data_IF_719882418602
#
_entry.id   IF_719882418602
#
_cell.length_a   1.000
_cell.length_b   1.000
_cell.length_c   1.000
_cell.angle_alpha   90.00
_cell.angle_beta   90.00
_cell.angle_gamma   90.00
#
_symmetry.space_group_name_H-M   'P 1'
#
loop_
_entity.id
_entity.type
_entity.pdbx_description
1 polymer ?
#
# COMPACT_ATOMS: atom_id res chain seq x y z
N UNK A 1 6.17 -15.59 11.93
CA UNK A 1 5.79 -14.14 10.96
C UNK A 1 5.93 -13.92 10.03
N UNK A 2 5.42 -14.11 9.02
CA UNK A 2 5.51 -13.74 7.24
C UNK A 2 4.86 -12.82 6.95
N UNK A 3 5.93 -12.06 6.02
CA UNK A 3 5.33 -10.59 5.85
C UNK A 3 5.36 -10.62 4.44
N UNK A 4 4.45 -10.00 3.39
CA UNK A 4 4.32 -10.56 2.12
C UNK A 4 3.96 -8.77 1.76
N UNK A 5 4.92 -8.12 0.62
CA UNK A 5 4.06 -7.28 0.02
C UNK A 5 4.14 -7.75 -1.61
N UNK A 6 2.72 -7.18 -1.82
CA UNK A 6 2.58 -7.85 -3.43
C UNK A 6 1.87 -6.41 -4.02
N UNK A 7 1.94 -6.38 -5.16
CA UNK A 7 1.53 -5.49 -6.13
C UNK A 7 0.66 -5.68 -6.72
N UNK A 8 -0.47 -4.41 -6.59
CA UNK A 8 -1.48 -4.45 -7.11
C UNK A 8 -1.74 -4.37 -8.75
N UNK A 9 -2.04 -5.62 -8.99
CA UNK A 9 -1.73 -6.50 -10.36
C UNK A 9 -3.15 -6.06 -11.30
N UNK A 10 -3.58 -5.80 -12.38
CA UNK A 10 -4.54 -5.21 -12.92
C UNK A 10 -4.66 -6.67 -14.64
N UNK A 11 -5.31 -7.64 -14.36
CA UNK A 11 -6.35 -7.70 -13.45
C UNK A 11 -5.72 -8.26 -11.93
N UNK A 12 -6.70 -7.88 -10.75
CA UNK A 12 -6.87 -8.15 -9.57
C UNK A 12 -7.15 -10.06 -9.51
N UNK A 13 -6.10 -10.92 -8.81
CA UNK A 13 -6.61 -11.94 -8.53
C UNK A 13 -7.10 -12.01 -7.51
N UNK A 14 -8.74 -13.33 -7.19
CA UNK A 14 -9.42 -13.62 -6.57
C UNK A 14 -7.94 -13.54 -4.89
N UNK A 15 -8.39 -13.16 -3.91
CA UNK A 15 -7.71 -13.22 -2.40
C UNK A 15 -7.62 -14.82 -2.34
N UNK A 16 -8.21 -15.85 -2.50
CA UNK A 16 -7.89 -17.24 -2.38
C UNK A 16 -7.14 -17.59 -3.20
N UNK A 17 -6.06 -17.34 -4.44
CA UNK A 17 -6.02 -17.53 -5.55
C UNK A 17 -4.14 -16.57 -4.70
N UNK A 18 -4.28 -15.29 -4.44
CA UNK A 18 -3.13 -15.03 -4.23
C UNK A 18 -3.13 -15.78 -3.03
N UNK A 19 -3.18 -16.21 -1.87
CA UNK A 19 -3.04 -16.82 -0.79
C UNK A 19 -2.70 -18.02 -1.04
N UNK A 20 -3.17 -18.43 -2.17
CA UNK A 20 -2.29 -19.91 -2.76
C UNK A 20 -1.30 -20.03 -3.42
N UNK A 21 -0.89 -18.97 -3.81
CA UNK A 21 0.28 -18.55 -4.92
C UNK A 21 1.32 -18.23 -3.69
N UNK A 22 0.67 -17.35 -2.34
CA UNK A 22 1.83 -17.16 -1.71
C UNK A 22 2.18 -18.23 -0.81
N UNK A 23 1.23 -18.79 -0.13
CA UNK A 23 1.87 -20.11 0.77
C UNK A 23 2.57 -20.96 0.22
N UNK A 24 2.94 -20.96 -0.82
CA UNK A 24 4.15 -22.01 -1.28
C UNK A 24 5.81 -21.15 -1.53
N UNK A 25 5.71 -20.13 -1.17
CA UNK A 25 6.78 -19.43 -0.77
C UNK A 25 7.40 -19.87 -0.17
N UNK A 26 8.16 -20.60 -0.08
CA UNK A 26 9.26 -21.18 0.90
C UNK A 26 10.37 -20.24 1.36
N UNK A 27 10.72 -19.84 2.29
CA UNK A 27 12.28 -19.12 2.98
C UNK A 27 12.50 -19.81 3.74
N UNK A 28 14.14 -19.34 4.13
CA UNK A 28 14.67 -19.92 5.27
C UNK A 28 14.50 -18.89 6.41
N UNK A 29 14.48 -20.29 7.27
CA UNK A 29 14.16 -19.63 8.50
C UNK A 29 15.56 -18.62 9.22
N UNK A 30 14.69 -17.92 9.96
CA UNK A 30 15.64 -16.02 10.01
C UNK A 30 15.15 -15.97 10.93
N UNK A 31 16.35 -15.42 11.86
CA UNK A 31 16.05 -14.80 13.58
C UNK A 31 15.14 -13.48 13.06
N UNK A 32 15.05 -12.30 11.48
CA UNK A 32 14.53 -11.12 11.77
C UNK A 32 13.57 -12.02 10.45
N UNK A 33 11.73 -10.87 10.64
CA UNK A 33 10.82 -11.17 9.96
C UNK A 33 11.35 -10.97 8.85
N UNK A 34 10.86 -12.37 7.86
CA UNK A 34 11.22 -12.19 6.29
C UNK A 34 10.30 -11.35 6.05
N UNK A 35 10.54 -10.47 4.61
CA UNK A 35 9.50 -9.70 3.96
C UNK A 35 9.90 -10.40 2.59
N UNK A 36 8.89 -10.89 1.59
CA UNK A 36 8.73 -11.16 0.23
C UNK A 36 8.25 -10.42 0.06
N UNK A 37 9.02 -9.51 -1.10
CA UNK A 37 8.75 -8.64 -1.80
C UNK A 37 7.80 -9.53 -3.68
N UNK A 38 6.57 -9.01 -4.00
CA UNK A 38 6.29 -10.23 -5.12
C UNK A 38 5.54 -9.02 -6.00
N UNK A 39 6.66 -8.55 -7.07
CA UNK A 39 6.26 -7.82 -7.96
C UNK A 39 5.09 -8.16 -9.09
N UNK A 40 5.26 -9.35 -9.79
CA UNK A 40 4.86 -9.94 -10.59
C UNK A 40 3.90 -11.66 -9.99
N UNK A 41 2.58 -11.86 -9.97
CA UNK A 41 2.76 -13.08 -9.82
C UNK A 41 2.00 -14.03 -11.03
N UNK A 42 2.63 -13.38 -12.23
CA UNK A 42 2.55 -14.35 -13.54
C UNK A 42 3.48 -15.26 -13.34
N UNK A 43 4.66 -15.12 -12.07
CA UNK A 43 5.94 -16.68 -12.17
C UNK A 43 4.87 -17.31 -11.39
N UNK A 44 3.98 -17.24 -10.71
CA UNK A 44 3.36 -18.21 -9.38
C UNK A 44 2.12 -18.68 -9.79
N UNK A 45 1.76 -18.13 -11.06
CA UNK A 45 0.47 -18.74 -11.75
C UNK A 45 0.71 -20.87 -12.36
N UNK A 46 1.98 -21.07 -11.80
CA UNK A 46 2.40 -22.79 -12.65
C UNK A 46 1.97 -23.46 -11.28
N UNK A 47 1.98 -22.42 -9.73
CA UNK A 47 2.14 -23.02 -8.70
C UNK A 47 0.30 -23.03 -7.57
N UNK A 48 -0.66 -23.17 -8.93
CA UNK A 48 -1.97 -23.37 -8.42
C UNK A 48 -2.04 -25.22 -8.39
N UNK A 49 -2.46 -24.96 -7.38
CA UNK A 49 -3.04 -27.21 -7.13
C UNK A 49 -3.54 -27.17 -5.54
N UNK A 50 -3.89 -28.68 -5.45
CA UNK A 50 -4.97 -29.19 -4.62
C UNK A 50 -5.64 -28.70 -3.56
N UNK A 51 -5.25 -27.69 -2.33
CA UNK A 51 -5.70 -27.39 -1.60
C UNK A 51 -5.53 -26.00 -1.15
N UNK A 52 -6.11 -24.84 -1.44
CA UNK A 52 -5.13 -23.30 -0.98
C UNK A 52 -5.72 -23.41 0.58
N UNK A 53 -5.14 -22.76 1.48
CA UNK A 53 -6.03 -22.31 2.88
C UNK A 53 -6.76 -21.69 2.27
N UNK A 54 -8.26 -21.73 3.34
CA UNK A 54 -9.67 -21.10 2.82
C UNK A 54 -9.75 -20.17 4.00
N UNK A 55 -8.57 -19.96 5.03
CA UNK A 55 -8.88 -19.33 5.95
C UNK A 55 -8.33 -17.75 6.38
N UNK A 56 -8.46 -16.81 6.11
CA UNK A 56 -9.02 -15.23 6.17
C UNK A 56 -8.88 -14.46 5.92
N UNK A 57 -8.59 -13.46 6.66
CA UNK A 57 -9.28 -12.17 6.73
C UNK A 57 -9.14 -11.13 6.02
N UNK A 58 -9.87 -10.26 5.20
CA UNK A 58 -9.51 -9.24 4.31
C UNK A 58 -9.71 -8.26 4.84
N UNK A 59 -9.13 -6.96 4.86
CA UNK A 59 -8.75 -5.51 5.47
C UNK A 59 -8.75 -4.58 4.25
N UNK A 60 -9.79 -3.55 4.43
CA UNK A 60 -9.04 -2.22 3.48
C UNK A 60 -8.47 -1.27 4.75
N UNK A 61 -7.58 -0.51 4.42
CA UNK A 61 -7.08 0.31 4.86
C UNK A 61 -7.92 1.62 5.84
N UNK A 62 -8.82 2.12 5.10
CA UNK A 62 -9.97 2.65 5.34
C UNK A 62 -10.94 2.02 6.69
N UNK A 63 -10.71 0.75 7.08
CA UNK A 63 -11.35 -0.03 8.20
C UNK A 63 -10.83 0.27 9.65
N UNK A 64 -8.96 0.85 9.20
CA UNK A 64 -8.49 1.37 10.30
C UNK A 64 -8.38 3.03 10.67
N UNK A 65 -8.97 4.02 9.79
CA UNK A 65 -8.90 5.42 9.95
C UNK A 65 -10.01 5.62 10.95
N UNK A 66 -9.31 7.34 11.50
CA UNK A 66 -10.61 7.85 12.39
C UNK A 66 -11.40 8.66 10.95
N UNK A 67 -12.88 8.50 11.55
CA UNK A 67 -14.07 9.00 11.18
C UNK A 67 -13.64 10.54 11.05
N UNK A 68 -12.88 11.26 12.46
CA UNK A 68 -12.94 12.47 12.26
C UNK A 68 -11.57 13.18 11.56
N UNK A 69 -11.60 13.49 10.20
CA UNK A 69 -10.99 13.67 9.28
C UNK A 69 -10.11 14.84 9.74
N UNK A 70 -8.89 14.90 10.23
CA UNK A 70 -8.81 16.13 10.73
C UNK A 70 -7.63 16.42 9.07
N UNK A 71 -8.14 16.88 8.47
CA UNK A 71 -7.67 17.20 6.83
C UNK A 71 -6.96 18.49 6.81
N UNK A 72 -5.60 18.11 7.74
CA UNK A 72 -4.97 19.98 7.93
C UNK A 72 -3.62 19.69 6.22
N UNK A 73 -3.72 18.17 6.08
CA UNK A 73 -2.63 17.77 5.06
C UNK A 73 -3.03 16.92 3.94
N UNK A 74 -4.08 16.54 3.76
CA UNK A 74 -4.31 15.33 2.98
C UNK A 74 -4.25 14.03 3.51
N UNK A 75 -3.11 14.02 5.07
CA UNK A 75 -3.08 12.67 5.67
C UNK A 75 -4.28 12.37 6.29
N UNK A 76 -4.65 10.93 6.04
CA UNK A 76 -5.57 10.60 7.23
C UNK A 76 -4.97 9.52 8.38
N UNK A 77 -5.28 9.98 9.83
CA UNK A 77 -4.80 9.50 10.52
C UNK A 77 -5.25 8.08 10.86
N UNK A 78 -4.01 7.03 11.41
CA UNK A 78 -4.90 5.31 11.55
C UNK A 78 -5.37 5.60 12.93
N UNK A 79 -5.90 4.98 13.51
CA UNK A 79 -6.66 4.74 15.03
C UNK A 79 -5.64 3.38 15.72
N UNK A 80 -5.27 3.44 16.69
CA UNK A 80 -4.44 2.24 17.23
C UNK A 80 -5.50 2.04 18.05
N UNK A 81 -6.34 2.63 18.40
CA UNK A 81 -7.54 1.23 18.95
C UNK A 81 -8.57 0.74 18.18
N UNK A 82 -8.58 1.09 16.90
CA UNK A 82 -9.09 0.30 15.67
C UNK A 82 -8.25 -0.68 15.23
N UNK A 83 -6.76 -0.67 15.06
CA UNK A 83 -6.16 -1.88 14.72
C UNK A 83 -5.94 -3.13 15.68
N UNK A 84 -6.02 -2.74 17.09
CA UNK A 84 -6.29 -3.46 18.06
C UNK A 84 -7.77 -4.10 18.01
N UNK A 85 -8.56 -3.55 18.06
CA UNK A 85 -10.18 -4.45 17.99
C UNK A 85 -10.34 -5.00 16.74
N UNK A 86 -9.80 -4.72 15.54
CA UNK A 86 -9.42 -5.69 13.92
C UNK A 86 -8.72 -6.63 14.49
N UNK A 87 -7.44 -6.53 14.52
CA UNK A 87 -6.79 -7.60 14.87
C UNK A 87 -6.91 -8.54 15.66
N UNK A 88 -6.99 -8.09 17.51
CA UNK A 88 -7.89 -8.62 18.27
C UNK A 88 -8.95 -10.26 17.86
N UNK A 89 -9.70 -9.49 17.27
CA UNK A 89 -11.05 -10.61 16.60
C UNK A 89 -10.26 -11.60 15.72
N UNK A 90 -8.91 -11.35 14.76
CA UNK A 90 -8.64 -12.25 13.76
C UNK A 90 -8.33 -13.28 14.59
N UNK A 91 -9.14 -15.00 13.94
CA UNK A 91 -8.69 -16.37 14.40
C UNK A 91 -8.00 -16.52 12.68
N UNK A 92 -8.07 -16.00 11.92
CA UNK A 92 -7.69 -16.18 10.46
C UNK A 92 -6.34 -16.50 10.27
N UNK A 93 -5.16 -17.52 9.92
CA UNK A 93 -3.99 -17.75 9.73
C UNK A 93 -3.58 -16.74 8.98
N UNK A 94 -3.96 -16.13 8.00
CA UNK A 94 -3.48 -15.26 6.89
C UNK A 94 -4.69 -13.83 6.78
N UNK A 95 -4.00 -12.44 6.86
CA UNK A 95 -4.67 -11.65 6.98
C UNK A 95 -4.15 -10.53 5.75
N UNK A 96 -4.94 -10.42 4.53
CA UNK A 96 -4.50 -9.24 3.79
C UNK A 96 -5.18 -8.19 3.98
N UNK A 97 -4.32 -7.18 3.54
CA UNK A 97 -4.83 -6.00 3.85
C UNK A 97 -4.34 -4.88 2.90
N UNK A 98 -5.41 -4.36 2.15
CA UNK A 98 -5.43 -3.05 0.95
C UNK A 98 -4.89 -2.15 1.05
N UNK A 99 -4.02 -1.17 0.55
CA UNK A 99 -3.63 0.18 0.99
C UNK A 99 -4.32 0.89 -0.13
N UNK A 100 -5.07 0.11 -1.26
CA UNK A 100 -5.79 1.13 -2.28
C UNK A 100 -5.10 2.06 -3.32
N UNK A 101 -5.53 3.22 -3.58
CA UNK A 101 -5.10 4.69 -3.74
C UNK A 101 -4.54 5.79 -2.50
N UNK A 102 -4.23 4.93 -1.08
CA UNK A 102 -3.98 5.80 0.21
C UNK A 102 -3.07 6.59 -0.02
N UNK A 103 -2.66 7.75 0.65
CA UNK A 103 -1.22 8.14 0.38
C UNK A 103 -0.44 8.26 1.39
N UNK A 104 1.11 8.02 0.73
CA UNK A 104 2.04 7.66 0.83
C UNK A 104 2.31 7.36 2.91
N UNK A 105 2.19 8.75 3.19
CA UNK A 105 1.85 9.02 4.80
C UNK A 105 1.21 8.42 5.32
N UNK A 106 0.01 8.04 5.36
CA UNK A 106 -1.29 7.45 5.99
C UNK A 106 -0.76 6.32 5.82
N UNK A 107 -0.05 5.66 4.90
CA UNK A 107 0.26 4.19 4.67
C UNK A 107 1.33 3.86 6.08
N UNK A 108 2.45 4.51 5.67
CA UNK A 108 3.72 4.61 7.00
C UNK A 108 3.17 4.63 8.21
N UNK A 109 2.27 5.50 8.28
CA UNK A 109 1.79 5.73 9.65
C UNK A 109 1.18 4.06 10.03
N UNK A 110 0.11 3.78 9.52
CA UNK A 110 -0.39 2.63 9.35
C UNK A 110 0.41 1.52 9.88
N UNK A 111 1.77 1.25 8.75
CA UNK A 111 2.69 0.13 9.04
C UNK A 111 3.32 0.45 10.31
N UNK A 112 3.61 1.69 10.82
CA UNK A 112 4.35 1.91 12.08
C UNK A 112 3.48 1.19 13.29
N UNK A 113 2.31 2.18 12.84
CA UNK A 113 1.11 1.30 13.96
C UNK A 113 1.07 0.12 14.49
N UNK A 114 0.75 -0.35 13.20
CA UNK A 114 0.58 -2.06 13.18
C UNK A 114 2.20 -2.79 13.55
N UNK A 115 2.68 -2.26 13.36
CA UNK A 115 4.51 -3.48 13.61
C UNK A 115 4.51 -3.33 15.12
N UNK A 116 4.57 -1.70 15.99
CA UNK A 116 4.32 -1.51 17.54
C UNK A 116 2.81 -2.66 17.93
N UNK A 117 1.83 -2.89 17.63
CA UNK A 117 0.73 -3.30 18.13
C UNK A 117 1.58 -5.54 17.94
N UNK A 118 2.05 -5.32 17.17
CA UNK A 118 2.50 -6.62 16.69
C UNK A 118 4.05 -7.02 17.21
N UNK A 119 4.51 -6.09 18.05
CA UNK A 119 5.86 -5.82 19.34
C UNK A 119 4.82 -6.18 20.31
N UNK A 120 4.11 -6.02 20.72
CA UNK A 120 2.92 -5.89 21.98
C UNK A 120 2.27 -7.01 22.17
N UNK A 121 1.74 -7.18 20.86
CA UNK A 121 0.73 -8.50 20.62
C UNK A 121 1.36 -9.63 20.07
N UNK A 122 1.57 -10.59 20.59
CA UNK A 122 2.35 -11.88 19.81
C UNK A 122 1.07 -12.93 19.10
N UNK A 123 0.43 -12.62 19.16
CA UNK A 123 -1.15 -12.98 18.35
C UNK A 123 -0.59 -13.12 16.79
N UNK A 124 -0.47 -11.93 16.37
CA UNK A 124 0.75 -11.29 15.16
C UNK A 124 1.25 -11.60 14.69
N UNK A 125 2.40 -12.34 15.40
CA UNK A 125 3.63 -13.24 15.15
C UNK A 125 3.83 -14.59 14.78
N UNK A 126 2.47 -15.10 14.61
CA UNK A 126 1.94 -16.86 14.54
C UNK A 126 1.28 -16.22 12.55
N UNK A 127 1.05 -15.49 12.67
CA UNK A 127 0.20 -15.23 11.34
C UNK A 127 0.84 -14.32 10.07
N UNK A 128 0.44 -14.88 8.77
CA UNK A 128 1.31 -14.27 7.38
C UNK A 128 0.38 -12.92 7.10
N UNK A 129 1.25 -11.88 7.13
CA UNK A 129 0.36 -10.79 6.63
C UNK A 129 0.67 -10.49 5.29
N UNK A 130 -0.26 -9.88 4.53
CA UNK A 130 -0.44 -9.62 2.95
C UNK A 130 -0.60 -8.40 2.95
N UNK A 131 0.34 -7.54 2.69
CA UNK A 131 0.09 -6.09 2.09
C UNK A 131 -0.14 -5.95 0.28
N UNK A 132 -1.22 -5.44 0.07
CA UNK A 132 -1.39 -5.17 -1.80
C UNK A 132 -1.08 -3.68 -1.79
N UNK A 133 -0.38 -3.21 -2.25
CA UNK A 133 0.44 -1.80 -2.70
C UNK A 133 0.35 -1.34 -4.47
N UNK A 134 -0.25 -0.48 -4.28
CA UNK A 134 0.30 0.14 -5.74
C UNK A 134 1.63 -0.10 -6.41
N UNK A 135 2.04 -0.88 -6.85
CA UNK A 135 3.51 -1.21 -7.92
C UNK A 135 4.66 -0.24 -8.21
N UNK A 136 4.11 1.13 -8.82
CA UNK A 136 5.10 2.11 -8.12
C UNK A 136 5.86 2.20 -7.08
N UNK A 137 5.12 1.92 -5.63
CA UNK A 137 5.37 1.99 -3.89
C UNK A 137 6.15 0.60 -3.54
N UNK A 138 6.24 -0.44 -4.43
CA UNK A 138 6.08 -1.50 -3.54
C UNK A 138 7.89 -1.79 -3.48
N UNK A 139 8.38 -1.38 -3.89
CA UNK A 139 10.09 -1.11 -3.17
C UNK A 139 9.71 -0.18 -1.96
N UNK A 140 9.59 1.33 -1.85
CA UNK A 140 9.44 1.89 -1.03
C UNK A 140 8.61 1.44 0.59
N UNK A 141 6.98 0.99 0.27
CA UNK A 141 6.39 0.22 1.06
C UNK A 141 7.40 -1.04 1.65
N UNK A 142 7.83 -2.33 1.11
CA UNK A 142 8.94 -3.17 1.42
C UNK A 142 9.86 -2.64 2.26
N UNK A 143 10.30 -1.53 1.94
CA UNK A 143 11.93 -1.16 2.44
C UNK A 143 10.87 -0.50 4.12
N UNK A 144 9.91 -0.05 4.00
CA UNK A 144 9.17 0.76 5.63
C UNK A 144 8.83 -0.26 5.99
N UNK A 145 8.13 -0.96 5.52
CA UNK A 145 8.06 -2.55 6.57
C UNK A 145 9.01 -3.11 7.52
N UNK A 146 10.26 -3.36 6.74
CA UNK A 146 11.12 -4.10 6.62
C UNK A 146 11.96 -2.53 7.94
N UNK A 147 11.65 -1.86 7.78
CA UNK A 147 12.15 -1.06 9.22
C UNK A 147 11.40 -0.87 10.11
N UNK A 148 10.24 -1.00 10.07
CA UNK A 148 8.98 -0.84 10.93
C UNK A 148 9.30 -2.40 11.95
N UNK A 149 9.20 -3.64 11.15
CA UNK A 149 9.16 -4.69 11.62
C UNK A 149 10.50 -5.55 12.12
N UNK A 150 11.31 -4.87 11.53
CA UNK A 150 12.73 -5.41 12.39
C UNK A 150 13.36 -4.20 12.78
N UNK A 151 12.87 -3.19 13.15
CA UNK A 151 13.92 -2.11 13.84
C UNK A 151 14.86 -1.67 13.24
N UNK A 152 15.04 -1.79 11.90
CA UNK A 152 16.20 -1.16 11.40
C UNK A 152 16.04 0.39 11.49
N UNK A 153 17.32 1.30 11.61
CA UNK A 153 17.59 2.28 10.52
C UNK A 153 16.76 2.78 10.04
N UNK A 154 15.91 3.67 10.15
CA UNK A 154 15.52 4.69 9.13
C UNK A 154 16.30 5.43 8.40
N UNK A 155 16.29 4.69 6.71
CA UNK A 155 16.83 4.78 6.18
C UNK A 155 16.11 6.12 5.27
N UNK A 156 16.63 7.47 5.48
CA UNK A 156 15.59 8.72 4.40
C UNK A 156 16.22 8.79 2.85
N UNK A 157 15.94 7.62 2.46
CA UNK A 157 16.05 7.84 0.79
C UNK A 157 14.75 8.63 0.59
N UNK A 158 15.01 9.68 0.46
CA UNK A 158 13.86 10.35 -0.18
C UNK A 158 13.65 10.15 -1.32
N UNK A 159 12.93 9.84 -2.30
CA UNK A 159 12.44 9.57 -3.31
C UNK A 159 11.99 10.89 -4.11
N UNK A 160 13.08 11.72 -4.57
CA UNK A 160 12.50 12.65 -5.68
C UNK A 160 11.55 12.88 -6.48
N UNK A 161 10.79 11.87 -6.42
CA UNK A 161 9.87 11.46 -7.42
C UNK A 161 8.39 11.39 -7.09
N UNK A 162 8.17 11.44 -6.01
CA UNK A 162 6.63 11.98 -5.19
C UNK A 162 5.81 13.23 -5.51
N UNK A 163 6.52 14.65 -6.43
CA UNK A 163 6.07 15.62 -6.81
C UNK A 163 5.56 14.90 -8.75
N UNK A 164 6.25 14.44 -9.00
CA UNK A 164 6.09 14.18 -10.19
C UNK A 164 4.86 13.03 -10.56
N UNK A 165 5.12 12.46 -9.47
CA UNK A 165 3.80 11.12 -9.76
C UNK A 165 2.30 11.85 -9.24
N UNK A 166 2.65 12.36 -8.04
CA UNK A 166 1.50 13.17 -7.70
C UNK A 166 0.83 14.25 -9.19
N UNK A 167 1.80 14.45 -9.61
CA UNK A 167 1.29 15.47 -10.88
C UNK A 167 0.96 14.40 -12.36
N UNK A 168 1.91 13.19 -12.06
CA UNK A 168 1.01 12.39 -13.26
C UNK A 168 -0.28 11.69 -12.90
N UNK A 169 -0.34 11.49 -11.54
CA UNK A 169 -1.88 11.05 -11.14
C UNK A 169 -2.89 11.91 -11.39
N UNK A 170 -2.66 13.13 -10.92
CA UNK A 170 -3.60 13.99 -11.56
C UNK A 170 -3.59 14.50 -13.03
N UNK A 171 -2.74 14.22 -14.08
CA UNK A 171 -2.60 14.69 -15.22
C UNK A 171 -3.59 13.16 -15.76
N UNK A 172 -3.80 12.22 -15.22
CA UNK A 172 -4.46 11.08 -15.60
C UNK A 172 -6.06 10.95 -15.10
N UNK A 173 -6.35 11.70 -14.08
CA UNK A 173 -7.64 11.66 -13.93
C UNK A 173 -8.26 12.84 -14.58
N UNK A 174 -7.12 13.94 -14.72
CA UNK A 174 -7.94 15.12 -16.02
C UNK A 174 -8.08 14.63 -17.08
N UNK A 175 -7.03 13.88 -17.72
CA UNK A 175 -7.44 12.93 -18.71
C UNK A 175 -8.32 12.48 -18.96
N UNK A 176 -8.73 11.21 -18.05
CA UNK A 176 -10.16 10.49 -17.83
C UNK A 176 -11.32 11.29 -18.20
N UNK A 177 -11.30 12.42 -16.57
CA UNK A 177 -12.04 13.58 -17.38
C UNK A 177 -12.14 14.49 -18.47
N UNK A 178 -11.41 14.74 -19.30
CA UNK A 178 -11.37 15.10 -20.62
C UNK A 178 -11.85 14.04 -21.61
N UNK A 179 -12.17 13.03 -21.97
CA UNK A 179 -12.59 11.97 -22.57
C UNK A 179 -14.05 12.17 -21.90
N UNK A 180 -14.47 12.27 -21.06
CA UNK A 180 -15.79 12.26 -20.54
C UNK A 180 -16.59 13.46 -21.11
N UNK A 181 -15.88 14.38 -21.51
CA UNK A 181 -16.49 16.05 -22.03
C UNK A 181 -16.14 16.02 -23.83
N UNK A 182 -17.20 16.80 -24.29
CA UNK A 182 -16.38 16.58 -26.24
C UNK A 182 -16.08 18.37 -26.04
N UNK A 183 -14.46 17.77 -26.08
CA UNK A 183 -14.07 19.09 -25.77
C UNK A 183 -13.17 19.16 -27.29
N UNK A 184 -12.69 20.34 -27.80
CA UNK A 184 -12.37 20.23 -29.25
C UNK A 184 -10.95 20.27 -29.49
N UNK A 185 -10.68 19.30 -30.10
CA UNK A 185 -8.72 18.93 -29.84
C UNK A 185 -8.00 19.83 -29.67
N UNK A 186 -7.95 21.47 -30.50
CA UNK A 186 -6.84 22.35 -30.17
C UNK A 186 -6.70 23.06 -29.01
N UNK A 187 -7.56 22.93 -28.14
CA UNK A 187 -7.63 23.81 -26.66
C UNK A 187 -6.25 23.42 -26.03
N UNK A 188 -5.90 21.70 -26.12
CA UNK A 188 -5.26 20.98 -24.86
C UNK A 188 -3.77 21.57 -24.39
N UNK A 189 -2.56 21.87 -25.75
CA UNK A 189 -1.60 22.54 -25.09
C UNK A 189 -1.22 23.42 -24.39
N UNK A 190 -2.42 24.50 -24.56
CA UNK A 190 -1.66 25.76 -23.84
C UNK A 190 -2.39 26.02 -22.38
N UNK A 191 -3.52 24.91 -22.00
CA UNK A 191 -4.04 24.87 -20.69
C UNK A 191 -3.24 24.14 -20.06
N UNK A 192 -2.16 23.07 -20.33
CA UNK A 192 -1.42 22.36 -19.79
C UNK A 192 -0.14 23.04 -19.31
N UNK A 193 0.34 24.01 -20.02
CA UNK A 193 1.39 24.71 -19.96
C UNK A 193 0.79 26.11 -18.83
N UNK A 194 -0.28 26.78 -18.94
CA UNK A 194 -1.04 27.53 -17.77
C UNK A 194 -1.07 26.88 -16.52
N UNK A 195 -1.51 25.60 -16.20
CA UNK A 195 -1.66 24.65 -15.08
C UNK A 195 0.01 24.52 -14.47
N UNK A 196 1.20 24.54 -15.38
CA UNK A 196 2.33 24.29 -14.97
C UNK A 196 2.84 25.54 -14.37
N UNK A 197 2.50 26.40 -15.08
CA UNK A 197 2.91 27.61 -14.26
C UNK A 197 2.43 28.65 -13.34
N UNK A 198 0.96 27.89 -13.12
CA UNK A 198 0.06 28.22 -11.89
C UNK A 198 0.99 27.32 -10.71
N UNK A 199 0.78 26.00 -11.03
CA UNK A 199 1.53 25.10 -10.08
C UNK A 199 3.12 25.29 -9.53
N UNK A 200 3.88 26.21 -10.45
CA UNK A 200 5.27 26.42 -10.07
C UNK A 200 5.23 27.38 -9.41
N UNK A 201 4.18 28.60 -9.37
CA UNK A 201 4.03 29.48 -8.85
C UNK A 201 3.60 29.63 -7.21
N UNK A 202 2.66 28.82 -6.99
CA UNK A 202 1.70 28.52 -5.76
C UNK A 202 2.75 27.53 -4.82
N UNK A 203 3.28 26.55 -5.75
CA UNK A 203 3.93 25.36 -4.29
C UNK A 203 5.55 26.07 -4.72
N UNK A 204 6.44 26.53 -5.44
CA UNK A 204 7.45 26.72 -5.47
C UNK A 204 8.15 27.68 -4.11
N UNK A 205 7.14 28.80 -4.22
CA UNK A 205 6.94 30.05 -3.44
C UNK A 205 6.75 30.06 -1.97
N UNK A 206 6.60 28.95 -1.21
CA UNK A 206 6.22 28.66 -0.15
C UNK A 206 7.46 27.92 0.50
N UNK A 207 8.65 28.36 0.18
CA UNK A 207 9.94 27.48 0.90
C UNK A 207 10.49 28.64 1.96
#
# INVERSE_FOLDING_TARGET
MNIFVVSQLNPKPTSQELISQLSRIQHENRKTVPIIVVDELYNLSELLGRNPPKDYTLFNLNDFLHEKVSITDGAMCTDPNKITVHMNKIDSSWILIDFGQHAEKTCAEFILKLSRYSYINPKLQKRNLVFTVPSMYLGTFAQKINESFNNLPISRISTPYSDQIITMLFFNTIKKLSISLPLPSGALPPIKNLLRRTYKRLFKSAK
#
